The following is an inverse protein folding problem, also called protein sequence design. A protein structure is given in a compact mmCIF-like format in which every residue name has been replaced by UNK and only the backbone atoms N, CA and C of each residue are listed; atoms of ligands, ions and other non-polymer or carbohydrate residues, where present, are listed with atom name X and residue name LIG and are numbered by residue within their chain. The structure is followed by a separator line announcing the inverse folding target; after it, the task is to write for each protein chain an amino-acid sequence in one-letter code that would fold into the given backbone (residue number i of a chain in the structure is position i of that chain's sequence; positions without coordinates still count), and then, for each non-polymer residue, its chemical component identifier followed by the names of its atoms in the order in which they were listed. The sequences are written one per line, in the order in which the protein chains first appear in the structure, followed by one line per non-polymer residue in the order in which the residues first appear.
data_IF_128308315609
#
_entry.id   IF_128308315609
#
_cell.length_a   1.000
_cell.length_b   1.000
_cell.length_c   1.000
_cell.angle_alpha   90.00
_cell.angle_beta   90.00
_cell.angle_gamma   90.00
#
_symmetry.space_group_name_H-M   'P 1'
#
loop_
_entity.id
_entity.type
_entity.pdbx_description
1 polymer ?
#
# COMPACT_ATOMS: atom_id res chain seq x y z
N UNK A 1 0.13 -9.54 -9.52
CA UNK A 1 -1.35 -9.59 -10.23
C UNK A 1 -1.16 -8.66 -11.29
N UNK A 2 -2.17 -9.13 -12.65
CA UNK A 2 -1.92 -8.70 -13.54
C UNK A 2 -3.49 -7.97 -14.04
N UNK A 3 -3.77 -6.67 -14.38
CA UNK A 3 -4.82 -6.17 -14.71
C UNK A 3 -5.47 -7.05 -15.86
N UNK A 4 -6.35 -7.25 -16.46
CA UNK A 4 -7.39 -7.66 -17.83
C UNK A 4 -6.81 -6.91 -18.91
N UNK A 5 -6.14 -7.46 -19.94
CA UNK A 5 -5.28 -6.61 -20.94
C UNK A 5 -6.25 -7.09 -22.43
N UNK A 6 -7.17 -7.96 -22.68
CA UNK A 6 -7.52 -8.44 -24.00
C UNK A 6 -8.69 -7.47 -24.09
N UNK A 7 -8.81 -6.78 -25.49
CA UNK A 7 -9.71 -6.10 -25.95
C UNK A 7 -11.06 -7.00 -26.12
N UNK A 8 -12.37 -6.60 -25.41
CA UNK A 8 -13.42 -6.77 -26.00
C UNK A 8 -14.04 -6.19 -26.79
N UNK A 9 -13.87 -6.84 -28.29
CA UNK A 9 -14.58 -6.31 -29.90
C UNK A 9 -16.19 -6.68 -29.53
N UNK A 10 -16.41 -5.26 -30.64
CA UNK A 10 -18.09 -5.15 -31.14
C UNK A 10 -19.08 -6.54 -31.46
N UNK A 11 -18.02 -7.14 -31.73
CA UNK A 11 -18.39 -8.51 -32.15
C UNK A 11 -18.85 -9.62 -31.14
N UNK A 12 -17.83 -9.73 -30.86
CA UNK A 12 -17.87 -10.12 -28.84
C UNK A 12 -19.23 -9.73 -28.37
N UNK A 13 -19.03 -8.58 -27.83
CA UNK A 13 -20.72 -7.84 -27.50
C UNK A 13 -22.00 -7.89 -27.84
N UNK A 14 -21.76 -7.77 -29.33
CA UNK A 14 -23.20 -8.23 -29.72
C UNK A 14 -23.64 -10.07 -29.87
N UNK A 15 -22.84 -10.39 -30.16
CA UNK A 15 -22.71 -12.17 -29.43
C UNK A 15 -23.01 -12.56 -28.44
N UNK A 16 -22.46 -11.51 -26.92
CA UNK A 16 -22.92 -11.41 -25.71
C UNK A 16 -24.24 -11.20 -25.84
N UNK A 17 -24.47 -10.12 -26.59
CA UNK A 17 -26.31 -9.45 -26.53
C UNK A 17 -27.67 -10.53 -26.86
N UNK A 18 -26.25 -11.16 -27.84
CA UNK A 18 -27.68 -12.18 -28.76
C UNK A 18 -27.72 -13.71 -27.83
N UNK A 19 -27.22 -13.79 -26.90
CA UNK A 19 -27.29 -15.30 -26.10
C UNK A 19 -26.08 -14.87 -24.93
N UNK A 20 -26.79 -14.06 -23.58
CA UNK A 20 -25.70 -14.31 -22.59
C UNK A 20 -25.10 -15.36 -21.92
N UNK A 21 -26.11 -16.64 -21.71
CA UNK A 21 -26.06 -17.69 -20.85
C UNK A 21 -25.20 -18.72 -21.51
N UNK A 22 -24.50 -18.78 -22.76
CA UNK A 22 -23.16 -19.11 -23.19
C UNK A 22 -21.92 -18.73 -22.89
N UNK A 23 -21.97 -17.55 -22.18
CA UNK A 23 -20.87 -16.79 -21.41
C UNK A 23 -20.59 -17.49 -20.66
N UNK A 24 -19.13 -17.79 -20.69
CA UNK A 24 -18.50 -17.98 -19.05
C UNK A 24 -17.74 -16.94 -18.18
N UNK A 25 -18.81 -16.32 -17.69
CA UNK A 25 -18.65 -14.49 -16.96
C UNK A 25 -17.30 -14.68 -15.87
N UNK A 26 -16.73 -15.38 -15.46
CA UNK A 26 -15.89 -15.55 -14.41
C UNK A 26 -14.30 -15.14 -15.75
N UNK A 27 -14.19 -15.91 -16.68
CA UNK A 27 -12.98 -15.52 -17.99
C UNK A 27 -13.35 -14.12 -18.21
N UNK A 28 -14.38 -13.93 -18.57
CA UNK A 28 -14.90 -12.73 -19.63
C UNK A 28 -14.07 -11.55 -18.21
N UNK A 29 -14.82 -11.65 -17.27
CA UNK A 29 -14.27 -10.34 -16.14
C UNK A 29 -12.91 -10.38 -15.98
N UNK A 30 -11.99 -11.26 -15.82
CA UNK A 30 -10.47 -11.33 -15.57
C UNK A 30 -9.74 -11.33 -16.70
N UNK A 31 -9.95 -11.36 -17.99
CA UNK A 31 -9.18 -11.49 -19.48
C UNK A 31 -9.28 -10.09 -20.09
N UNK A 32 -10.65 -10.31 -20.42
CA UNK A 32 -11.21 -8.42 -21.11
C UNK A 32 -10.97 -7.71 -20.25
N UNK A 33 -11.26 -6.49 -21.18
CA UNK A 33 -11.03 -5.23 -20.86
C UNK A 33 -12.66 -5.01 -20.93
N UNK A 34 -13.34 -4.01 -19.61
CA UNK A 34 -14.94 -4.38 -19.67
C UNK A 34 -14.86 -2.90 -19.79
N UNK A 35 -15.72 -2.20 -21.19
CA UNK A 35 -15.97 -0.52 -21.24
C UNK A 35 -17.31 -0.42 -20.09
N UNK A 36 -17.26 0.80 -19.40
CA UNK A 36 -18.01 1.23 -18.52
C UNK A 36 -19.74 0.92 -19.01
N UNK A 37 -20.08 1.00 -20.10
CA UNK A 37 -21.69 1.29 -20.81
C UNK A 37 -21.79 -0.92 -20.93
N UNK A 38 -20.69 -1.45 -20.77
CA UNK A 38 -21.13 -2.91 -20.90
C UNK A 38 -21.11 -3.53 -19.66
N UNK A 39 -20.46 -2.29 -18.80
CA UNK A 39 -20.75 -2.99 -17.20
C UNK A 39 -21.98 -2.54 -16.94
N UNK A 40 -22.31 -1.55 -17.34
CA UNK A 40 -23.94 -1.00 -16.51
C UNK A 40 -24.75 -2.08 -17.63
N UNK A 41 -25.16 -2.43 -18.67
CA UNK A 41 -25.98 -3.59 -19.11
C UNK A 41 -25.55 -4.66 -19.34
N UNK A 42 -24.53 -5.48 -18.40
CA UNK A 42 -24.38 -6.64 -17.81
C UNK A 42 -23.99 -7.12 -16.18
N UNK A 43 -24.79 -5.98 -15.58
CA UNK A 43 -23.96 -5.76 -14.26
C UNK A 43 -24.57 -7.23 -13.36
N UNK A 44 -26.09 -7.62 -13.48
CA UNK A 44 -26.08 -8.59 -13.15
C UNK A 44 -25.58 -10.03 -13.59
N UNK A 45 -24.87 -10.00 -14.72
CA UNK A 45 -23.89 -11.26 -14.56
C UNK A 45 -22.65 -10.99 -14.42
N UNK A 46 -21.83 -10.14 -14.32
CA UNK A 46 -20.39 -9.58 -13.71
C UNK A 46 -20.42 -9.96 -13.07
N UNK A 47 -19.19 -11.54 -12.32
CA UNK A 47 -18.17 -11.85 -11.48
C UNK A 47 -17.94 -10.09 -10.68
N UNK A 48 -18.39 -9.51 -9.86
CA UNK A 48 -18.01 -8.59 -9.54
C UNK A 48 -16.49 -8.48 -8.46
N UNK A 49 -16.46 -9.55 -7.81
CA UNK A 49 -14.90 -10.07 -7.29
C UNK A 49 -14.14 -9.90 -8.17
N UNK A 50 -14.33 -10.74 -9.21
CA UNK A 50 -13.08 -10.60 -10.56
C UNK A 50 -13.07 -8.94 -11.28
N UNK A 51 -14.41 -8.42 -11.49
CA UNK A 51 -14.38 -6.76 -11.70
C UNK A 51 -12.71 -5.87 -11.06
N UNK A 52 -13.22 -6.69 -9.36
CA UNK A 52 -12.80 -5.26 -8.55
C UNK A 52 -11.67 -5.76 -8.61
N UNK A 53 -10.96 -7.03 -8.73
CA UNK A 53 -9.62 -7.23 -8.98
C UNK A 53 -8.48 -7.09 -10.11
N UNK A 54 -9.60 -7.23 -11.49
CA UNK A 54 -8.46 -7.67 -12.51
C UNK A 54 -8.84 -6.34 -13.28
N UNK A 55 -10.18 -6.00 -13.36
CA UNK A 55 -10.52 -4.57 -14.23
C UNK A 55 -9.50 -2.95 -14.01
N UNK A 56 -8.93 -2.30 -14.43
CA UNK A 56 -8.48 -1.11 -14.57
C UNK A 56 -9.84 -0.28 -13.93
N UNK A 57 -10.01 0.21 -13.13
CA UNK A 57 -11.25 1.24 -12.91
C UNK A 57 -11.21 2.93 -12.44
N UNK A 58 -11.50 3.31 -13.24
CA UNK A 58 -11.72 4.96 -13.09
C UNK A 58 -12.20 5.35 -11.50
N UNK A 59 -12.33 6.15 -10.96
CA UNK A 59 -13.15 6.72 -10.09
C UNK A 59 -14.57 6.63 -10.41
N UNK A 60 -14.70 7.16 -11.14
CA UNK A 60 -16.03 7.50 -11.50
C UNK A 60 -16.86 5.91 -11.68
N UNK A 61 -16.40 5.11 -12.61
CA UNK A 61 -16.95 3.66 -12.79
C UNK A 61 -17.06 3.14 -11.23
N UNK A 62 -15.92 3.38 -10.11
CA UNK A 62 -16.08 2.75 -8.65
C UNK A 62 -17.42 3.39 -7.68
N UNK A 63 -17.40 4.84 -8.15
CA UNK A 63 -19.15 5.35 -7.25
C UNK A 63 -19.59 4.53 -7.73
N UNK A 64 -19.56 5.01 -9.41
CA UNK A 64 -21.59 4.12 -9.69
C UNK A 64 -21.34 2.82 -9.59
N UNK A 65 -20.57 2.04 -9.12
CA UNK A 65 -20.78 0.48 -9.36
C UNK A 65 -20.56 0.41 -7.82
N UNK A 66 -20.33 0.93 -7.18
CA UNK A 66 -19.77 1.14 -5.87
C UNK A 66 -20.18 -0.23 -4.66
N UNK A 67 -21.58 -0.49 -4.91
CA UNK A 67 -22.50 -1.37 -4.15
C UNK A 67 -22.56 -2.34 -4.52
N UNK A 68 -21.72 -2.89 -5.49
CA UNK A 68 -21.25 -3.95 -6.08
C UNK A 68 -19.86 -4.67 -5.96
N UNK A 69 -19.02 -3.21 -6.34
CA UNK A 69 -17.40 -3.55 -6.02
C UNK A 69 -17.27 -4.30 -4.56
N UNK A 70 -16.05 -5.26 -4.59
CA UNK A 70 -15.35 -5.14 -3.14
C UNK A 70 -13.94 -4.79 -3.04
N UNK A 71 -14.78 -3.88 -1.85
CA UNK A 71 -13.61 -2.89 -1.35
C UNK A 71 -12.24 -3.42 -0.77
N UNK A 72 -11.96 -4.71 -0.52
CA UNK A 72 -10.48 -5.52 -0.24
C UNK A 72 -9.85 -4.65 -1.47
N UNK A 73 -10.12 -5.35 -2.65
CA UNK A 73 -9.82 -5.37 -4.05
C UNK A 73 -9.36 -3.81 -4.39
N UNK A 74 -10.66 -3.24 -4.62
CA UNK A 74 -10.60 -1.91 -4.73
C UNK A 74 -9.51 -0.98 -3.84
N UNK A 75 -9.36 -0.94 -2.48
CA UNK A 75 -8.50 0.00 -1.54
C UNK A 75 -7.08 -0.73 -1.91
N UNK A 76 -6.95 -2.11 -2.43
CA UNK A 76 -5.48 -2.88 -2.62
C UNK A 76 -4.81 -2.83 -3.89
N UNK A 77 -5.57 -2.78 -5.27
CA UNK A 77 -5.07 -2.38 -6.23
C UNK A 77 -5.71 -1.53 -6.90
N UNK A 78 -6.84 -0.82 -7.36
CA UNK A 78 -6.94 0.53 -7.59
C UNK A 78 -6.07 1.56 -7.08
N UNK A 79 -5.69 2.26 -7.92
CA UNK A 79 -4.80 3.62 -7.62
C UNK A 79 -6.35 4.48 -7.60
N UNK A 80 -6.03 4.99 -6.04
CA UNK A 80 -7.23 5.88 -5.60
C UNK A 80 -6.60 7.37 -5.43
N UNK A 81 -7.18 8.45 -5.58
CA UNK A 81 -7.24 9.91 -5.51
C UNK A 81 -7.18 10.08 -4.02
N UNK A 82 -6.27 10.67 -3.11
CA UNK A 82 -6.36 11.29 -1.88
C UNK A 82 -7.97 12.24 -1.49
N UNK A 83 -8.41 12.50 -2.53
CA UNK A 83 -9.32 13.02 -2.48
C UNK A 83 -10.70 12.26 -2.71
N UNK A 84 -10.67 11.48 -3.45
CA UNK A 84 -11.61 10.03 -3.40
C UNK A 84 -11.57 9.41 -2.25
N UNK A 85 -10.70 9.00 -1.31
CA UNK A 85 -10.38 8.21 -0.54
C UNK A 85 -10.88 8.71 0.61
N UNK A 86 -10.55 10.22 0.88
CA UNK A 86 -11.68 10.84 1.83
C UNK A 86 -12.99 10.90 1.66
N UNK A 87 -13.26 11.06 0.60
CA UNK A 87 -15.15 11.30 0.08
C UNK A 87 -15.41 9.91 0.56
N UNK A 88 -14.94 8.93 0.09
CA UNK A 88 -15.58 7.62 0.60
C UNK A 88 -14.38 7.15 2.03
N UNK A 89 -14.24 7.56 2.86
CA UNK A 89 -13.45 7.39 4.31
C UNK A 89 -14.10 6.29 5.07
N UNK A 90 -15.53 6.42 4.66
CA UNK A 90 -16.50 5.54 5.59
C UNK A 90 -16.48 4.03 4.64
N UNK A 91 -16.43 4.13 3.85
CA UNK A 91 -16.26 2.72 2.77
C UNK A 91 -15.23 2.17 2.57
N UNK A 92 -13.74 2.79 2.53
CA UNK A 92 -12.53 2.14 2.30
C UNK A 92 -11.88 1.50 3.68
N UNK A 93 -11.15 0.35 3.45
CA UNK A 93 -10.29 0.22 4.50
C UNK A 93 -9.12 0.09 4.17
N UNK A 94 -9.12 1.30 5.60
CA UNK A 94 -8.28 2.23 6.09
C UNK A 94 -6.42 0.93 6.12
N UNK A 95 -6.35 -0.37 6.87
CA UNK A 95 -5.79 -1.01 6.83
C UNK A 95 -4.81 -1.06 5.15
N UNK A 96 -6.02 -1.24 3.93
CA UNK A 96 -4.88 -1.20 2.51
C UNK A 96 -5.13 0.26 2.33
N UNK A 97 -5.68 1.08 2.34
CA UNK A 97 -5.12 2.49 2.19
C UNK A 97 -3.91 2.95 2.65
N UNK A 98 -3.49 2.56 4.14
CA UNK A 98 -1.80 2.66 4.65
C UNK A 98 -1.08 1.78 3.92
N UNK A 99 -1.89 0.49 3.49
CA UNK A 99 -0.12 -0.55 3.07
C UNK A 99 0.22 -0.20 1.79
N UNK A 100 -1.41 0.03 0.56
CA UNK A 100 -1.28 -0.21 -0.56
C UNK A 100 -1.29 1.06 -1.38
N UNK A 101 -1.85 2.20 -1.42
CA UNK A 101 -2.06 3.60 -1.46
C UNK A 101 -0.14 4.36 -1.47
N UNK A 102 -0.17 5.45 -2.34
CA UNK A 102 1.05 6.22 -1.90
C UNK A 102 0.39 7.44 -1.28
N UNK A 103 0.38 7.90 -0.23
CA UNK A 103 -0.22 8.61 1.00
C UNK A 103 1.13 9.84 0.70
N UNK A 104 0.80 11.24 0.75
CA UNK A 104 1.09 12.81 0.93
C UNK A 104 1.08 12.26 2.82
N UNK A 105 1.87 13.11 3.24
CA UNK A 105 1.90 13.26 4.69
C UNK A 105 0.94 14.48 5.32
N UNK A 106 0.86 15.57 3.99
CA UNK A 106 -0.57 16.15 4.25
C UNK A 106 -1.44 15.07 4.63
N UNK A 107 -1.93 14.53 3.97
CA UNK A 107 -3.05 13.39 3.64
C UNK A 107 -2.84 12.88 5.05
N UNK A 108 -1.72 12.05 5.41
CA UNK A 108 -1.83 11.30 6.28
C UNK A 108 -1.80 11.64 8.28
N UNK A 109 -1.28 13.78 8.08
CA UNK A 109 -2.06 14.42 9.11
C UNK A 109 -3.43 14.39 9.12
N UNK A 110 -4.26 15.03 8.12
CA UNK A 110 -5.53 14.77 8.28
C UNK A 110 -6.40 13.86 8.70
N UNK A 111 -6.15 12.71 7.85
CA UNK A 111 -6.36 11.28 8.53
C UNK A 111 -5.77 10.27 9.62
N UNK A 112 -4.60 11.25 10.44
CA UNK A 112 -4.35 10.61 11.39
C UNK A 112 -5.01 9.54 12.70
N UNK A 113 -6.54 9.94 12.69
CA UNK A 113 -7.20 8.75 13.29
C UNK A 113 -7.51 7.81 12.80
N UNK A 114 -7.35 7.45 11.17
CA UNK A 114 -8.06 6.44 10.45
C UNK A 114 -7.20 5.28 10.19
N UNK A 115 -5.72 6.04 9.79
CA UNK A 115 -4.38 5.40 9.04
C UNK A 115 -4.25 4.28 10.11
N UNK A 116 -3.33 3.51 9.61
CA UNK A 116 -2.77 2.09 10.56
C UNK A 116 -1.16 2.71 10.74
N UNK A 117 -0.82 3.46 12.28
CA UNK A 117 0.24 3.55 11.75
C UNK A 117 1.59 2.08 11.30
N UNK A 118 0.94 1.01 12.30
CA UNK A 118 2.21 -0.07 11.51
C UNK A 118 2.30 -0.07 10.40
N UNK A 119 1.37 -0.10 9.29
CA UNK A 119 1.35 -0.07 7.87
C UNK A 119 2.01 1.23 7.62
N UNK A 120 1.98 2.53 7.72
CA UNK A 120 2.37 4.00 7.39
C UNK A 120 3.81 3.59 7.87
N UNK A 121 4.41 3.62 8.80
CA UNK A 121 5.70 3.42 9.58
C UNK A 121 6.49 2.46 8.25
N UNK A 122 5.58 1.01 7.87
CA UNK A 122 6.42 0.21 7.36
C UNK A 122 6.80 0.72 5.70
N UNK A 123 5.36 1.16 4.80
CA UNK A 123 5.00 0.90 3.98
C UNK A 123 5.18 2.49 2.99
N UNK A 124 5.18 3.56 3.81
CA UNK A 124 4.91 5.12 3.39
C UNK A 124 6.45 5.64 3.58
N UNK A 125 6.58 6.14 3.16
CA UNK A 125 8.36 7.33 2.79
C UNK A 125 8.05 8.62 3.83
N UNK A 126 8.59 8.35 4.76
CA UNK A 126 7.83 9.33 5.75
C UNK A 126 9.26 10.51 6.22
N UNK A 127 9.49 12.26 6.48
CA UNK A 127 9.82 12.80 6.87
C UNK A 127 10.25 12.88 8.08
N UNK A 128 11.53 13.00 8.90
CA UNK A 128 11.54 13.59 9.79
C UNK A 128 10.85 14.31 10.87
N UNK A 129 10.02 15.30 10.14
CA UNK A 129 9.16 16.31 10.67
C UNK A 129 7.96 15.59 11.21
N UNK A 130 7.02 14.50 10.20
CA UNK A 130 6.59 13.91 10.28
C UNK A 130 6.54 13.04 11.81
N UNK A 131 7.86 12.03 11.00
CA UNK A 131 7.51 11.03 12.64
C UNK A 131 7.52 11.42 13.93
N UNK A 132 8.61 12.66 13.59
CA UNK A 132 8.41 13.63 14.84
C UNK A 132 7.34 13.99 16.03
N UNK A 133 6.32 14.56 14.70
CA UNK A 133 5.15 14.87 15.11
C UNK A 133 4.12 13.84 15.72
N UNK A 134 4.42 12.53 15.23
CA UNK A 134 3.88 11.40 15.68
C UNK A 134 4.44 10.22 16.31
N UNK A 135 5.64 10.63 16.72
CA UNK A 135 6.34 9.76 17.27
C UNK A 135 5.96 8.82 18.60
N UNK A 136 4.89 8.70 19.53
CA UNK A 136 3.64 8.57 20.07
C UNK A 136 2.96 7.25 19.12
N UNK A 137 2.79 7.45 17.97
CA UNK A 137 2.04 6.72 17.05
C UNK A 137 2.90 5.35 16.05
N UNK A 138 4.06 6.07 15.55
CA UNK A 138 4.85 5.59 14.88
C UNK A 138 5.33 4.28 15.24
N UNK A 139 5.29 2.97 14.64
CA UNK A 139 5.76 1.94 15.24
C UNK A 139 7.48 2.27 14.74
N UNK A 140 8.29 2.57 16.00
CA UNK A 140 9.65 2.69 15.92
C UNK A 140 10.56 1.49 15.33
N UNK A 141 10.48 -0.08 15.45
CA UNK A 141 10.77 -0.73 14.84
C UNK A 141 10.76 -1.28 13.24
N UNK A 142 9.60 -0.25 12.64
CA UNK A 142 9.59 -0.44 11.40
C UNK A 142 9.99 0.83 10.95
N UNK A 143 10.26 2.19 11.42
CA UNK A 143 10.62 3.24 11.41
C UNK A 143 12.32 2.89 11.42
N UNK A 144 13.05 2.39 12.04
CA UNK A 144 14.40 1.55 11.81
C UNK A 144 14.77 1.02 10.82
N UNK A 145 13.79 -0.04 10.66
CA UNK A 145 13.69 -0.65 9.58
C UNK A 145 13.81 -0.88 8.20
N UNK A 146 12.56 0.46 7.93
CA UNK A 146 12.47 0.62 6.48
C UNK A 146 12.68 2.37 6.47
N UNK A 147 13.11 3.12 7.10
CA UNK A 147 13.18 4.64 7.09
C UNK A 147 14.49 4.89 7.19
N UNK A 148 14.65 5.87 6.35
CA UNK A 148 15.74 6.71 6.44
C UNK A 148 15.94 7.92 7.18
N UNK A 149 16.15 7.94 8.63
CA UNK A 149 16.00 9.22 9.46
C UNK A 149 17.79 9.82 10.00
N UNK A 150 17.63 10.80 9.35
CA UNK A 150 18.54 11.94 10.65
C UNK A 150 19.15 11.72 11.52
N UNK A 151 20.58 12.06 11.70
CA UNK A 151 21.45 11.79 13.14
C UNK A 151 20.75 12.09 14.00
N UNK A 152 19.99 13.74 14.13
CA UNK A 152 19.28 14.82 14.82
C UNK A 152 17.96 13.76 15.32
N UNK A 153 17.02 13.57 14.26
CA UNK A 153 16.26 12.80 14.73
C UNK A 153 16.27 11.40 15.96
N UNK A 154 17.44 10.95 15.05
CA UNK A 154 18.13 9.44 15.84
C UNK A 154 18.42 9.77 17.19
N UNK A 155 18.89 10.72 17.43
CA UNK A 155 19.94 11.03 18.81
C UNK A 155 18.41 11.57 19.64
N UNK A 156 17.57 12.34 19.27
CA UNK A 156 16.17 13.04 19.76
C UNK A 156 15.48 11.44 20.78
N UNK A 157 15.07 10.95 19.33
CA UNK A 157 14.13 9.67 20.24
C UNK A 157 15.39 8.28 19.98
N UNK A 158 16.61 8.40 20.71
CA UNK A 158 17.33 7.25 20.56
C UNK A 158 16.63 6.26 21.44
N UNK A 159 16.01 6.59 23.26
CA UNK A 159 15.53 5.48 23.77
C UNK A 159 14.08 5.05 23.49
N UNK A 160 13.66 4.95 22.44
CA UNK A 160 12.42 4.39 21.94
C UNK A 160 13.02 3.26 20.66
N UNK A 161 14.37 3.86 20.46
CA UNK A 161 15.11 2.57 19.48
C UNK A 161 15.91 1.68 20.09
N UNK A 162 16.77 2.16 21.65
CA UNK A 162 17.37 1.45 22.06
C UNK A 162 16.66 0.45 23.12
N UNK A 163 15.63 0.52 23.52
CA UNK A 163 14.93 -0.76 23.98
C UNK A 163 14.78 -1.70 22.95
N UNK A 164 15.84 -2.17 22.35
CA UNK A 164 15.90 -3.05 21.19
C UNK A 164 17.31 -4.03 20.89
N UNK A 165 17.11 -5.60 21.66
CA UNK A 165 17.71 -6.50 20.68
C UNK A 165 17.51 -6.27 19.67
N UNK A 166 16.47 -5.86 18.90
CA UNK A 166 16.27 -5.15 17.48
C UNK A 166 16.94 -3.96 16.43
N UNK A 167 17.44 -3.61 17.18
CA UNK A 167 18.46 -2.33 16.92
C UNK A 167 19.22 -2.82 15.82
N UNK A 168 19.98 -3.85 16.57
CA UNK A 168 20.25 -4.61 16.52
C UNK A 168 20.59 -5.67 15.35
N UNK A 169 19.39 -5.97 15.16
CA UNK A 169 18.71 -6.92 14.14
C UNK A 169 18.20 -6.06 12.59
N UNK A 170 17.88 -4.90 13.01
CA UNK A 170 17.87 -3.82 11.83
C UNK A 170 18.95 -3.45 11.38
N UNK A 171 20.20 -3.60 12.02
CA UNK A 171 21.33 -3.56 11.29
C UNK A 171 21.48 -4.66 10.53
N UNK A 172 21.19 -6.20 10.07
CA UNK A 172 21.08 -6.79 9.44
C UNK A 172 20.67 -6.41 8.06
N UNK A 173 19.76 -5.45 7.94
CA UNK A 173 18.81 -5.02 6.79
C UNK A 173 19.18 -3.71 5.82
N UNK A 174 20.60 -3.54 5.84
CA UNK A 174 20.88 -2.76 4.61
C UNK A 174 20.46 -1.33 4.99
N UNK A 175 20.23 -0.49 6.40
CA UNK A 175 19.85 0.92 6.48
C UNK A 175 21.84 1.09 7.37
N UNK A 176 22.33 0.93 6.36
CA UNK A 176 24.10 1.19 6.82
C UNK A 176 24.15 2.49 7.40
N UNK A 177 22.83 3.79 7.06
CA UNK A 177 23.38 5.33 7.54
C UNK A 177 22.85 5.31 9.65
N UNK A 178 21.61 4.52 9.23
CA UNK A 178 21.04 4.65 11.25
C UNK A 178 22.55 3.98 11.54
N UNK A 179 22.92 2.91 10.92
CA UNK A 179 24.14 1.84 11.72
C UNK A 179 25.37 2.22 11.84
N UNK A 180 25.68 3.65 10.99
CA UNK A 180 26.78 4.43 11.26
C UNK A 180 26.36 5.65 12.16
N UNK A 181 25.40 6.30 12.14
CA UNK A 181 24.94 7.38 13.38
C UNK A 181 25.35 6.35 14.24
N UNK A 182 24.50 5.02 14.93
CA UNK A 182 24.50 3.89 15.88
C UNK A 182 25.92 4.18 16.60
N UNK A 183 27.41 3.59 15.75
CA UNK A 183 28.48 3.22 16.09
C UNK A 183 29.01 4.77 16.09
N UNK A 184 28.89 5.32 15.11
CA UNK A 184 29.93 6.94 15.79
C UNK A 184 29.60 7.69 17.03
N UNK A 185 28.21 6.86 17.81
CA UNK A 185 28.08 7.65 19.08
C UNK A 185 28.35 6.38 20.12
N UNK A 186 29.14 5.46 19.84
CA UNK A 186 29.72 4.70 20.76
C UNK A 186 28.98 3.74 21.18
N UNK A 187 27.76 3.28 20.90
CA UNK A 187 26.92 2.06 21.39
C UNK A 187 27.56 1.00 21.00
N UNK A 188 27.56 -0.04 21.51
CA UNK A 188 28.52 -1.33 21.43
C UNK A 188 27.10 -2.23 21.03
N UNK A 189 27.71 -2.80 19.47
CA UNK A 189 26.54 -3.76 18.99
C UNK A 189 26.97 -5.43 19.86
N UNK A 190 26.09 -5.96 19.66
CA UNK A 190 26.74 -7.24 19.90
C UNK A 190 27.75 -8.54 18.76
N UNK A 191 28.44 -8.86 19.23
CA UNK A 191 29.06 -9.41 18.85
C UNK A 191 29.14 -10.22 17.17
N UNK A 192 28.05 -10.81 17.25
CA UNK A 192 27.26 -11.65 15.96
C UNK A 192 26.99 -10.85 14.84
N UNK A 193 27.06 -8.88 14.93
CA UNK A 193 26.45 -8.26 13.90
C UNK A 193 28.20 -8.17 13.49
N UNK A 194 28.86 -7.83 14.54
CA UNK A 194 30.21 -7.66 13.82
C UNK A 194 31.21 -8.12 13.20
N UNK A 195 30.45 -10.15 12.93
CA UNK A 195 31.39 -10.78 11.74
C UNK A 195 30.31 -10.07 10.55
N UNK A 196 29.00 -9.63 10.30
CA UNK A 196 28.37 -9.28 9.19
C UNK A 196 28.32 -8.06 9.10
N UNK A 197 29.01 -7.14 9.34
CA UNK A 197 29.24 -5.77 8.83
C UNK A 197 30.60 -5.22 8.21
N UNK A 198 31.02 -7.33 7.88
CA UNK A 198 32.46 -6.90 7.25
C UNK A 198 31.72 -6.75 5.45
N UNK A 199 31.69 -5.67 4.47
CA UNK A 199 31.84 -6.01 3.58
C UNK A 199 32.93 -6.74 2.45
N UNK A 200 32.35 -7.80 2.05
CA UNK A 200 33.65 -8.27 1.12
C UNK A 200 34.29 -7.00 0.06
N UNK A 201 35.37 -7.17 0.40
CA UNK A 201 36.29 -6.19 -0.42
C UNK A 201 36.17 -5.95 -1.84
N UNK A 202 36.26 -4.81 -2.48
CA UNK A 202 36.00 -4.30 -3.81
C UNK A 202 36.00 -3.11 -4.00
#
# INVERSE_FOLDING_TARGET
MSFADQELTQEKIEGIRGNPNIIHWQDLCTNYILPQDFMREFKEYLNWERVSAFQKLSEDSIEEFRDYLHWYYICKYQKLSENFIWKLRDKVNWYHISTYQKLSENFIIQSSKYVHWNNISACQILSDNLIRKFHDKVNWYYIAKHQKISEELFLEFKDYLEDTEYFEQCCYNQNYNNIKIYLKHGFKLNYIIQKHLIPCKF
#
